data_IF_174248019696
#
_entry.id   IF_174248019696
#
_cell.length_a   1.000
_cell.length_b   1.000
_cell.length_c   1.000
_cell.angle_alpha   90.00
_cell.angle_beta   90.00
_cell.angle_gamma   90.00
#
_symmetry.space_group_name_H-M   'P 1'
#
loop_
_entity.id
_entity.type
_entity.pdbx_description
1 polymer ?
#
# COMPACT_ATOMS: atom_id res chain seq x y z
N UNK A 1 3.35 -4.09 -16.71
CA UNK A 1 2.87 -2.72 -16.09
C UNK A 1 3.67 -1.75 -15.57
N UNK A 2 4.64 -0.91 -15.45
CA UNK A 2 5.65 -0.38 -14.98
C UNK A 2 5.46 0.92 -14.48
N UNK A 3 4.92 1.15 -12.93
CA UNK A 3 4.91 2.28 -12.62
C UNK A 3 6.10 2.29 -11.25
N UNK A 4 6.79 3.82 -11.87
CA UNK A 4 7.72 4.38 -10.26
C UNK A 4 7.64 5.04 -9.55
N UNK A 5 8.38 4.51 -8.35
CA UNK A 5 7.80 5.24 -6.91
C UNK A 5 7.64 6.69 -7.03
N UNK A 6 8.30 7.61 -7.96
CA UNK A 6 7.97 8.87 -8.78
C UNK A 6 6.52 9.31 -8.98
N UNK A 7 6.10 8.10 -9.68
CA UNK A 7 4.78 8.09 -10.46
C UNK A 7 3.69 7.84 -9.63
N UNK A 8 4.30 7.37 -8.36
CA UNK A 8 2.80 7.25 -7.38
C UNK A 8 3.24 8.52 -6.49
N UNK A 9 4.35 9.05 -5.93
CA UNK A 9 4.21 10.15 -5.20
C UNK A 9 4.31 10.97 -6.16
N UNK A 10 4.22 11.63 -6.88
CA UNK A 10 3.15 12.56 -7.97
C UNK A 10 1.92 12.47 -7.96
N UNK A 11 1.52 11.30 -8.35
CA UNK A 11 -0.11 11.34 -8.28
C UNK A 11 -0.47 11.45 -6.58
N UNK A 12 0.01 10.67 -5.48
CA UNK A 12 -0.54 11.20 -4.09
C UNK A 12 -0.18 12.70 -3.25
N UNK A 13 0.92 13.12 -4.35
CA UNK A 13 0.98 14.70 -3.35
C UNK A 13 0.01 15.49 -3.16
N UNK A 14 -0.35 16.04 -4.66
CA UNK A 14 -1.96 16.95 -4.04
C UNK A 14 -2.47 16.65 -2.88
N UNK A 15 -2.79 15.26 -2.44
CA UNK A 15 -3.49 14.86 -1.66
C UNK A 15 -2.91 15.46 0.31
N UNK A 16 -1.47 15.37 0.08
CA UNK A 16 -1.00 15.65 1.25
C UNK A 16 0.84 15.14 0.96
N UNK A 17 1.57 15.42 2.27
CA UNK A 17 3.10 15.46 2.13
C UNK A 17 3.24 13.74 2.33
N UNK A 18 3.95 13.20 1.35
CA UNK A 18 4.43 12.00 1.11
C UNK A 18 5.95 11.89 2.10
N UNK A 19 5.57 11.00 3.08
CA UNK A 19 6.71 10.62 3.86
C UNK A 19 8.06 9.90 3.06
N UNK A 20 7.17 8.73 2.94
CA UNK A 20 7.11 7.50 2.40
C UNK A 20 6.74 6.82 0.90
N UNK A 21 7.35 6.32 0.33
CA UNK A 21 6.89 5.45 -0.89
C UNK A 21 7.67 4.56 -1.36
N UNK A 22 6.57 3.18 -1.10
CA UNK A 22 7.63 2.31 -2.00
C UNK A 22 6.56 1.32 -2.50
N UNK A 23 7.30 0.98 -3.63
CA UNK A 23 6.46 -0.09 -4.64
C UNK A 23 6.62 -1.75 -4.22
N UNK A 24 5.32 -2.53 -4.21
CA UNK A 24 5.38 -4.20 -3.81
C UNK A 24 6.10 -4.26 -5.29
N UNK A 25 7.07 -5.27 -5.11
CA UNK A 25 7.74 -5.85 -6.30
C UNK A 25 7.96 -7.28 -5.80
N UNK A 26 7.42 -8.50 -6.66
CA UNK A 26 7.68 -9.49 -6.38
C UNK A 26 9.00 -10.09 -6.25
N UNK A 27 8.70 -11.43 -5.57
CA UNK A 27 10.17 -12.28 -6.08
C UNK A 27 11.02 -12.44 -7.08
N UNK A 28 10.16 -12.03 -8.23
CA UNK A 28 10.46 -12.24 -9.82
C UNK A 28 11.14 -11.13 -10.32
N UNK A 29 10.82 -9.98 -9.21
CA UNK A 29 10.88 -8.21 -9.97
C UNK A 29 9.94 -7.80 -10.30
N UNK A 30 8.95 -8.20 -10.76
CA UNK A 30 8.35 -7.66 -11.33
C UNK A 30 7.16 -6.83 -10.69
N UNK A 31 6.93 -5.62 -10.06
CA UNK A 31 5.65 -4.98 -9.78
C UNK A 31 4.28 -5.72 -9.75
N UNK A 32 3.78 -5.74 -8.56
CA UNK A 32 2.82 -6.44 -8.13
C UNK A 32 1.44 -5.28 -8.48
N UNK A 33 1.75 -4.09 -8.95
CA UNK A 33 0.78 -3.29 -9.33
C UNK A 33 0.05 -2.50 -7.83
N UNK A 34 1.10 -2.78 -6.60
CA UNK A 34 1.04 -2.51 -5.33
C UNK A 34 1.57 -1.62 -4.92
N UNK A 35 1.31 0.08 -4.14
CA UNK A 35 1.99 0.54 -3.70
C UNK A 35 2.02 1.23 -2.36
N UNK A 36 2.70 1.18 -1.31
CA UNK A 36 3.11 1.89 -0.17
C UNK A 36 3.23 3.07 0.17
N UNK A 37 2.33 4.02 0.28
CA UNK A 37 2.70 5.30 1.12
C UNK A 37 2.41 6.17 2.15
N UNK A 38 3.26 6.48 2.91
CA UNK A 38 3.44 7.43 4.03
C UNK A 38 2.92 8.31 4.02
N UNK A 39 1.97 9.52 4.06
CA UNK A 39 1.43 10.62 4.69
C UNK A 39 2.13 11.18 5.88
N UNK A 40 2.57 12.46 6.49
CA UNK A 40 2.97 13.07 7.42
C UNK A 40 1.95 13.05 8.59
N UNK A 41 0.54 13.24 7.99
CA UNK A 41 -0.96 13.32 8.60
C UNK A 41 -1.76 12.11 8.47
N UNK A 42 -2.61 11.73 9.14
CA UNK A 42 -3.87 10.73 9.02
C UNK A 42 -5.02 11.05 8.08
N UNK A 43 -4.98 12.77 8.30
CA UNK A 43 -6.02 13.22 7.28
C UNK A 43 -5.45 13.33 6.07
N UNK A 44 -4.47 13.62 5.52
CA UNK A 44 -3.57 13.53 4.70
C UNK A 44 -3.94 12.37 3.46
N UNK A 45 -3.94 11.13 4.39
CA UNK A 45 -3.87 9.89 3.87
C UNK A 45 -5.72 9.44 4.01
N UNK A 46 -6.44 10.28 4.12
CA UNK A 46 -7.36 9.59 4.16
C UNK A 46 -8.42 10.62 3.17
N UNK A 47 -7.80 11.76 2.85
CA UNK A 47 -8.32 12.63 1.75
C UNK A 47 -7.86 12.14 0.33
N UNK A 48 -6.52 11.44 0.28
CA UNK A 48 -6.01 10.27 -0.06
C UNK A 48 -7.10 9.40 -0.98
N UNK A 49 -7.45 8.13 0.25
CA UNK A 49 -8.14 7.19 0.28
C UNK A 49 -9.52 7.87 -0.23
N UNK A 50 -10.23 8.49 0.17
CA UNK A 50 -11.66 9.19 -0.15
C UNK A 50 -11.58 9.65 -1.40
N UNK A 51 -10.62 9.99 -2.11
CA UNK A 51 -10.29 10.45 -3.45
C UNK A 51 -9.70 9.61 -4.73
N UNK A 52 -9.10 9.14 -4.02
CA UNK A 52 -8.57 8.03 -4.92
C UNK A 52 -9.03 6.51 -5.25
N UNK A 53 -9.55 6.40 -4.24
CA UNK A 53 -10.61 4.78 -3.93
C UNK A 53 -11.46 4.77 -4.50
N UNK A 54 -11.99 3.88 -5.63
CA UNK A 54 -12.90 3.59 -6.80
C UNK A 54 -13.13 5.06 -7.66
N UNK A 55 -12.33 5.89 -7.73
CA UNK A 55 -13.01 7.35 -8.51
C UNK A 55 -12.04 7.50 -9.71
N UNK A 56 -11.01 6.84 -9.65
CA UNK A 56 -10.09 7.66 -11.10
C UNK A 56 -8.70 5.79 -11.31
N UNK A 57 -8.56 5.05 -12.25
CA UNK A 57 -7.78 4.30 -12.84
C UNK A 57 -6.29 5.13 -12.72
N UNK A 58 -4.90 4.96 -12.43
CA UNK A 58 -4.51 5.65 -12.62
C UNK A 58 -4.07 5.73 -14.31
N UNK A 59 -3.88 6.91 -14.63
CA UNK A 59 -3.38 7.61 -16.13
C UNK A 59 -1.94 7.31 -16.11
N UNK A 60 -1.63 6.42 -16.96
CA UNK A 60 -0.45 5.97 -17.49
C UNK A 60 0.16 6.77 -18.22
N UNK A 61 1.24 7.79 -18.26
CA UNK A 61 1.92 8.62 -18.68
C UNK A 61 2.23 8.43 -20.08
N UNK A 62 1.99 7.32 -21.03
CA UNK A 62 2.23 6.49 -21.74
C UNK A 62 1.63 5.98 -23.54
N UNK A 63 0.27 6.63 -23.36
CA UNK A 63 -0.78 6.30 -24.25
C UNK A 63 -1.47 4.28 -24.37
N UNK A 64 -0.52 3.86 -23.13
CA UNK A 64 -1.18 2.57 -23.02
C UNK A 64 -2.23 2.59 -22.36
N UNK A 65 -3.18 1.69 -22.93
CA UNK A 65 -4.73 1.55 -22.55
C UNK A 65 -4.92 1.79 -20.92
N UNK A 66 -5.52 2.92 -19.92
CA UNK A 66 -5.40 2.74 -18.75
C UNK A 66 -5.53 1.75 -18.14
N UNK A 67 -5.16 1.26 -16.97
CA UNK A 67 -6.07 -0.05 -16.69
C UNK A 67 -6.98 0.16 -15.97
N UNK A 68 -7.85 -0.95 -16.99
CA UNK A 68 -9.51 -0.81 -16.99
C UNK A 68 -9.75 -1.34 -15.39
N UNK A 69 -8.56 -1.64 -14.50
CA UNK A 69 -9.21 -1.87 -13.14
C UNK A 69 -9.09 -0.46 -12.08
N UNK A 70 -10.04 0.08 -11.25
CA UNK A 70 -10.21 0.56 -10.42
C UNK A 70 -9.20 1.04 -9.47
N UNK A 71 -8.76 1.61 -9.15
CA UNK A 71 -7.59 1.65 -8.55
C UNK A 71 -8.26 1.92 -6.77
N UNK A 72 -7.68 1.64 -5.88
CA UNK A 72 -7.76 0.05 -4.70
C UNK A 72 -6.96 1.21 -4.08
N UNK A 73 -7.58 2.13 -3.09
CA UNK A 73 -6.64 2.93 -2.08
C UNK A 73 -7.38 2.39 -0.99
N UNK A 74 -6.64 1.78 0.13
CA UNK A 74 -7.05 1.73 2.00
C UNK A 74 -6.05 1.95 2.79
N UNK A 75 -5.89 1.83 3.78
CA UNK A 75 -4.98 2.20 4.94
C UNK A 75 -4.19 0.98 4.88
N UNK A 76 -3.12 1.11 5.00
CA UNK A 76 -1.76 -0.21 5.13
C UNK A 76 -2.27 -0.46 6.93
N UNK A 77 -2.16 -1.82 7.09
CA UNK A 77 -2.12 -2.28 8.11
C UNK A 77 -0.78 -1.88 8.95
N UNK A 78 -0.81 -0.71 10.29
CA UNK A 78 0.07 0.19 10.90
C UNK A 78 1.03 -1.35 11.36
N UNK A 79 2.42 -0.67 11.16
CA UNK A 79 3.59 -1.62 11.67
C UNK A 79 3.47 -2.44 13.19
N UNK A 80 2.50 -1.70 14.12
CA UNK A 80 2.12 -1.87 15.44
C UNK A 80 1.60 -3.17 15.22
N UNK A 81 0.18 -3.49 14.35
CA UNK A 81 -0.57 -4.41 13.82
C UNK A 81 -0.18 -5.24 13.20
N UNK A 82 1.23 -5.42 12.35
CA UNK A 82 1.69 -6.06 11.51
C UNK A 82 2.81 -6.80 12.54
N UNK A 83 3.68 -5.89 13.65
CA UNK A 83 4.31 -6.22 14.40
C UNK A 83 3.41 -7.32 15.53
N UNK A 84 2.31 -7.49 15.89
CA UNK A 84 1.54 -8.01 17.25
C UNK A 84 0.68 -9.23 16.54
N UNK A 85 0.30 -9.56 14.59
CA UNK A 85 -0.09 -10.48 13.94
C UNK A 85 1.29 -11.31 14.23
N UNK A 86 2.55 -11.01 13.80
CA UNK A 86 3.74 -11.66 13.74
C UNK A 86 4.24 -12.26 15.34
N UNK A 87 3.93 -11.36 16.44
CA UNK A 87 4.14 -12.08 17.53
C UNK A 87 2.59 -13.33 17.90
N UNK A 88 1.71 -12.86 17.61
CA UNK A 88 0.69 -13.40 17.67
C UNK A 88 0.83 -15.26 16.98
N UNK A 89 1.16 -15.00 16.07
CA UNK A 89 0.94 -16.34 15.32
C UNK A 89 2.80 -17.22 15.83
N UNK A 90 3.33 -16.70 16.41
CA UNK A 90 5.09 -16.92 16.97
C UNK A 90 4.16 -17.61 18.42
N UNK A 91 3.49 -16.66 19.03
CA UNK A 91 2.76 -18.01 20.45
C UNK A 91 1.78 -18.25 20.67
N UNK A 92 0.81 -18.38 19.35
CA UNK A 92 0.41 -19.77 19.35
C UNK A 92 0.72 -21.17 18.81
N UNK A 93 1.77 -21.14 18.80
CA UNK A 93 2.57 -22.19 18.82
C UNK A 93 3.35 -22.65 20.20
N UNK A 94 3.67 -22.03 21.08
CA UNK A 94 3.78 -22.38 22.54
C UNK A 94 2.39 -22.72 23.34
N UNK A 95 0.97 -22.64 22.89
CA UNK A 95 0.27 -23.12 23.58
C UNK A 95 0.11 -25.10 23.44
N UNK A 96 0.83 -25.59 22.28
CA UNK A 96 0.25 -26.66 22.12
C UNK A 96 1.41 -27.88 23.02
N UNK A 97 2.46 -27.04 23.44
CA UNK A 97 3.66 -28.26 24.57
C UNK A 97 3.04 -28.21 25.90
N UNK A 98 2.21 -27.97 25.76
CA UNK A 98 1.97 -28.39 27.86
C UNK A 98 1.02 -29.40 27.84
N UNK A 99 1.64 -30.69 27.57
CA UNK A 99 0.60 -31.63 28.30
C UNK A 99 0.87 -31.56 30.03
N UNK A 100 0.12 -31.90 31.30
CA UNK A 100 0.45 -32.48 31.96
C UNK A 100 2.39 -32.95 32.41
#
# INVERSE_FOLDING_TARGET
KHQTEEDVRHFFTPFGTIEECSILRGPDGASKGCAFVKFSSHQEAQAAITSLHGSQTMPTMHGARGASSSLVVKFADTEKERQLRRMQQMAGNMSLLNPF
#
